data_IF_874387770538
#
_entry.id   IF_874387770538
#
_cell.length_a   1.000
_cell.length_b   1.000
_cell.length_c   1.000
_cell.angle_alpha   90.00
_cell.angle_beta   90.00
_cell.angle_gamma   90.00
#
_symmetry.space_group_name_H-M   'P 1'
#
loop_
_entity.id
_entity.type
_entity.pdbx_description
1 polymer ?
#
# COMPACT_ATOMS: atom_id res chain seq x y z
N UNK A 1 -62.44 -25.50 -0.04
CA UNK A 1 -61.19 -25.57 1.08
C UNK A 1 -59.98 -25.85 0.90
N UNK A 2 -59.52 -27.02 0.42
CA UNK A 2 -58.47 -27.53 -0.31
C UNK A 2 -58.22 -26.66 -0.78
N UNK A 3 -58.28 -26.28 -2.14
CA UNK A 3 -57.52 -25.07 -2.97
C UNK A 3 -57.35 -23.91 -2.30
N UNK A 4 -57.72 -23.45 -1.41
CA UNK A 4 -57.42 -22.31 -0.58
C UNK A 4 -56.28 -22.28 0.16
N UNK A 5 -56.89 -23.38 0.80
CA UNK A 5 -55.20 -23.74 1.51
C UNK A 5 -54.07 -23.87 0.93
N UNK A 6 -54.01 -24.72 -0.47
CA UNK A 6 -52.86 -24.69 -1.17
C UNK A 6 -52.89 -23.39 -1.58
N UNK A 7 -53.02 -22.40 -1.92
CA UNK A 7 -52.87 -20.83 -2.54
C UNK A 7 -52.05 -20.28 -0.96
N UNK A 8 -53.07 -20.41 0.23
CA UNK A 8 -52.76 -19.76 1.00
C UNK A 8 -50.95 -20.61 1.49
N UNK A 9 -51.23 -21.61 1.46
CA UNK A 9 -49.77 -22.15 1.58
C UNK A 9 -48.52 -22.04 0.21
N UNK A 10 -48.53 -21.78 -0.48
CA UNK A 10 -47.92 -21.53 -1.73
C UNK A 10 -47.59 -20.17 -1.68
N UNK A 11 -48.24 -19.00 -1.23
CA UNK A 11 -48.00 -17.41 -0.61
C UNK A 11 -47.06 -17.54 0.86
N UNK A 12 -47.11 -18.16 1.38
CA UNK A 12 -46.12 -18.19 2.45
C UNK A 12 -45.04 -18.83 2.18
N UNK A 13 -45.01 -20.22 1.28
CA UNK A 13 -43.20 -20.39 0.46
C UNK A 13 -42.97 -19.16 0.12
N UNK A 14 -43.52 -18.80 -0.92
CA UNK A 14 -43.19 -17.69 -1.64
C UNK A 14 -42.57 -16.19 -0.95
N UNK A 15 -43.05 -16.12 0.19
CA UNK A 15 -42.64 -14.68 1.35
C UNK A 15 -41.86 -15.20 1.96
N UNK A 16 -41.44 -16.93 2.45
CA UNK A 16 -39.90 -17.11 3.26
C UNK A 16 -39.15 -17.11 2.34
N UNK A 17 -39.08 -17.47 1.37
CA UNK A 17 -38.24 -16.89 0.05
C UNK A 17 -37.75 -15.86 -0.06
N UNK A 18 -38.83 -15.04 -0.30
CA UNK A 18 -38.64 -13.32 -0.71
C UNK A 18 -37.34 -13.02 0.69
N UNK A 19 -38.03 -12.91 1.90
CA UNK A 19 -37.29 -12.76 3.24
C UNK A 19 -35.76 -13.46 3.11
N UNK A 20 -35.60 -14.52 2.55
CA UNK A 20 -34.12 -14.89 2.71
C UNK A 20 -33.95 -14.18 1.47
N UNK A 21 -33.86 -14.25 0.40
CA UNK A 21 -33.18 -13.54 -0.53
C UNK A 21 -33.14 -12.02 0.24
N UNK A 22 -33.93 -11.35 0.26
CA UNK A 22 -34.46 -9.99 0.78
C UNK A 22 -32.83 -9.79 1.81
N UNK A 23 -32.92 -10.91 2.67
CA UNK A 23 -32.12 -10.98 4.40
C UNK A 23 -31.02 -10.76 3.17
N UNK A 24 -30.37 -12.13 2.48
CA UNK A 24 -28.70 -12.04 1.63
C UNK A 24 -28.57 -10.76 1.17
N UNK A 25 -29.57 -9.93 0.03
CA UNK A 25 -29.13 -8.82 -0.26
C UNK A 25 -28.69 -8.17 0.59
N UNK A 26 -29.74 -7.35 1.73
CA UNK A 26 -29.38 -6.40 2.75
C UNK A 26 -27.47 -6.75 3.52
N UNK A 27 -26.94 -7.96 3.88
CA UNK A 27 -25.96 -8.70 4.33
C UNK A 27 -25.24 -8.04 3.22
N UNK A 28 -25.02 -8.87 1.56
CA UNK A 28 -24.49 -8.00 0.95
C UNK A 28 -23.79 -7.02 0.61
N UNK A 29 -25.11 -6.17 0.76
CA UNK A 29 -25.06 -4.70 0.79
C UNK A 29 -24.70 -4.15 2.24
N UNK A 30 -24.47 -4.38 3.17
CA UNK A 30 -24.13 -4.07 4.75
C UNK A 30 -22.20 -4.34 4.42
N UNK A 31 -21.87 -5.13 4.17
CA UNK A 31 -20.52 -5.78 3.58
C UNK A 31 -19.61 -5.07 2.79
N UNK A 32 -20.41 -4.30 2.03
CA UNK A 32 -19.92 -3.46 0.75
C UNK A 32 -19.99 -1.93 0.97
N UNK A 33 -20.66 -1.63 2.19
CA UNK A 33 -20.93 -0.67 2.62
C UNK A 33 -19.57 -0.35 3.28
N UNK A 34 -19.52 -1.28 4.61
CA UNK A 34 -18.63 -1.38 5.42
C UNK A 34 -16.86 -1.68 4.47
N UNK A 35 -16.83 -2.62 3.73
CA UNK A 35 -15.22 -2.25 2.61
C UNK A 35 -15.07 -0.90 2.04
N UNK A 36 -16.44 -0.60 1.21
CA UNK A 36 -16.65 1.18 1.08
C UNK A 36 -15.60 1.97 2.32
N UNK A 37 -16.70 1.91 3.35
CA UNK A 37 -16.06 3.08 4.27
C UNK A 37 -14.49 3.07 5.35
N UNK A 38 -14.12 1.22 5.25
CA UNK A 38 -13.06 1.55 5.53
C UNK A 38 -11.72 1.56 4.48
N UNK A 39 -11.91 1.01 3.20
CA UNK A 39 -11.01 1.38 1.91
C UNK A 39 -11.19 3.22 2.13
N UNK A 40 -11.61 3.66 2.18
CA UNK A 40 -11.83 5.55 2.05
C UNK A 40 -10.83 5.76 2.95
N UNK A 41 -11.41 4.79 4.75
CA UNK A 41 -10.81 5.96 5.70
C UNK A 41 -9.35 5.13 5.35
N UNK A 42 -8.71 4.25 5.04
CA UNK A 42 -7.28 3.80 4.53
C UNK A 42 -6.72 4.99 3.93
N UNK A 43 -7.23 5.02 2.49
CA UNK A 43 -6.83 5.75 1.42
C UNK A 43 -6.64 7.29 1.82
N UNK A 44 -7.73 7.98 2.67
CA UNK A 44 -7.87 9.38 2.67
C UNK A 44 -6.76 9.72 3.80
N UNK A 45 -7.21 8.81 5.11
CA UNK A 45 -6.05 8.91 5.87
C UNK A 45 -4.93 8.71 7.11
N UNK A 46 -4.79 7.45 6.51
CA UNK A 46 -4.09 6.67 7.08
C UNK A 46 -2.52 6.72 5.83
N UNK A 47 -3.31 6.62 4.51
CA UNK A 47 -2.42 6.26 3.24
C UNK A 47 -1.01 7.09 3.28
N UNK A 48 0.25 7.37 4.09
CA UNK A 48 0.83 8.43 4.42
C UNK A 48 2.11 8.24 3.08
N UNK A 49 1.56 7.91 2.17
CA UNK A 49 3.00 7.78 0.82
C UNK A 49 3.55 9.42 0.37
N UNK A 50 2.85 10.17 0.45
CA UNK A 50 2.90 11.71 0.21
C UNK A 50 3.89 12.04 1.54
N UNK A 51 3.83 12.00 3.21
CA UNK A 51 4.52 12.11 3.84
C UNK A 51 5.90 11.39 3.93
N UNK A 52 5.88 10.03 3.36
CA UNK A 52 7.11 9.36 3.43
C UNK A 52 8.07 9.94 2.00
N UNK A 53 7.29 10.51 0.86
CA UNK A 53 8.02 11.17 -0.13
C UNK A 53 8.70 12.37 0.30
N UNK A 54 7.65 12.84 1.20
CA UNK A 54 8.70 14.40 1.87
C UNK A 54 9.94 14.10 2.72
N UNK A 55 9.64 13.28 3.09
CA UNK A 55 10.87 12.80 4.67
C UNK A 55 12.15 12.31 3.59
N UNK A 56 11.55 11.01 2.24
CA UNK A 56 12.97 10.72 1.74
C UNK A 56 13.37 11.93 0.65
N UNK A 57 12.44 12.78 0.34
CA UNK A 57 13.10 13.71 -0.12
C UNK A 57 14.27 15.02 0.40
N UNK A 58 13.74 14.83 1.62
CA UNK A 58 14.24 15.53 2.60
C UNK A 58 15.31 15.63 3.22
N UNK A 59 15.31 13.68 3.06
CA UNK A 59 16.69 13.11 3.74
C UNK A 59 17.92 13.20 2.63
N UNK A 60 17.24 13.03 1.21
CA UNK A 60 18.20 13.31 0.31
C UNK A 60 18.46 14.76 0.19
N UNK A 61 17.96 15.46 0.11
CA UNK A 61 18.45 17.11 0.54
C UNK A 61 19.74 17.59 1.30
N UNK A 62 18.96 16.91 2.27
CA UNK A 62 19.82 17.17 3.87
C UNK A 62 21.07 16.30 3.55
N UNK A 63 21.30 14.86 3.09
CA UNK A 63 22.69 14.17 3.02
C UNK A 63 22.31 13.49 4.10
N UNK A 64 21.15 13.19 4.94
CA UNK A 64 20.99 12.73 6.22
C UNK A 64 19.27 12.28 6.21
N UNK A 65 19.58 10.58 6.60
CA UNK A 65 18.95 10.26 7.03
C UNK A 65 18.08 9.86 8.50
N UNK A 66 17.27 10.35 9.42
CA UNK A 66 17.00 10.44 10.29
C UNK A 66 16.11 9.10 11.19
N UNK A 67 17.00 8.39 12.30
CA UNK A 67 16.86 7.04 12.71
C UNK A 67 16.20 6.86 14.46
N UNK A 68 15.77 7.92 14.54
CA UNK A 68 15.23 8.37 15.79
C UNK A 68 16.17 9.11 17.05
N UNK A 69 15.46 9.31 18.25
CA UNK A 69 16.17 9.81 18.75
C UNK A 69 17.47 9.10 19.53
N UNK A 70 19.00 9.94 19.98
CA UNK A 70 19.82 9.38 20.24
C UNK A 70 19.62 8.50 22.00
N UNK A 71 19.87 6.99 20.99
CA UNK A 71 19.84 5.68 22.37
C UNK A 71 18.83 4.93 21.60
N UNK A 72 17.70 5.38 21.32
CA UNK A 72 16.82 4.46 20.67
C UNK A 72 16.82 4.23 19.09
N UNK A 73 17.30 3.26 18.89
CA UNK A 73 17.29 3.20 17.44
C UNK A 73 16.11 3.16 16.67
N UNK A 74 15.29 3.74 15.78
CA UNK A 74 13.84 3.88 15.39
C UNK A 74 14.07 3.97 13.93
N UNK A 75 13.62 3.03 13.12
CA UNK A 75 13.55 3.28 11.68
C UNK A 75 12.32 3.53 11.49
N UNK A 76 12.28 5.17 11.09
CA UNK A 76 10.32 5.35 10.59
C UNK A 76 10.39 5.15 9.19
N UNK A 77 11.57 4.91 8.45
CA UNK A 77 11.08 4.99 7.12
C UNK A 77 10.95 3.41 6.80
N UNK A 78 11.43 2.09 7.46
CA UNK A 78 10.88 1.14 7.82
C UNK A 78 9.84 1.00 7.70
N UNK A 79 9.25 1.38 9.10
CA UNK A 79 7.68 1.73 9.98
C UNK A 79 6.71 1.88 8.87
N UNK A 80 6.90 3.00 8.43
CA UNK A 80 6.34 3.30 7.26
C UNK A 80 5.93 3.18 5.76
N UNK A 81 6.90 2.44 5.44
CA UNK A 81 7.11 1.31 4.35
C UNK A 81 5.91 0.10 4.24
N UNK A 82 6.40 -0.41 5.57
CA UNK A 82 5.97 -1.16 6.16
C UNK A 82 4.16 -1.42 6.32
N UNK A 83 3.83 -0.17 6.68
CA UNK A 83 2.84 0.31 6.85
C UNK A 83 1.94 0.56 5.50
N UNK A 84 2.40 1.29 4.37
CA UNK A 84 2.64 1.71 3.28
C UNK A 84 1.51 0.17 2.32
N UNK A 85 3.08 -0.63 2.49
CA UNK A 85 2.93 -2.33 2.23
C UNK A 85 1.64 -3.01 2.57
N UNK A 86 1.24 -3.05 3.68
CA UNK A 86 -0.02 -3.67 4.74
C UNK A 86 -0.89 -3.25 4.55
N UNK A 87 -0.76 -1.83 4.30
CA UNK A 87 -2.26 -0.64 3.70
C UNK A 87 -2.37 -1.40 2.31
N UNK A 88 -1.79 -1.12 1.48
CA UNK A 88 -2.10 -1.48 0.02
C UNK A 88 -2.76 -3.11 -0.50
N UNK A 89 -1.69 -3.80 0.54
CA UNK A 89 -2.32 -5.43 0.14
C UNK A 89 -4.11 -5.46 0.64
N UNK A 90 -4.23 -4.14 1.88
CA UNK A 90 -5.52 -4.22 2.07
C UNK A 90 -6.55 -3.26 1.25
N UNK A 91 -5.97 -2.54 0.62
CA UNK A 91 -6.92 -2.32 -0.65
C UNK A 91 -7.15 -2.99 -1.49
N UNK A 92 -6.17 -3.32 -1.80
CA UNK A 92 -5.89 -4.48 -2.51
C UNK A 92 -7.48 -5.69 -2.63
N UNK A 93 -7.42 -6.23 -1.33
CA UNK A 93 -8.46 -7.25 -0.72
C UNK A 93 -9.82 -6.56 -0.82
N UNK A 94 -9.49 -5.28 -0.58
CA UNK A 94 -11.03 -5.23 -0.61
C UNK A 94 -11.27 -4.53 -2.00
N UNK A 95 -10.68 -4.20 -3.18
CA UNK A 95 -11.22 -3.94 -4.51
C UNK A 95 -12.68 -4.99 -5.00
N UNK A 96 -12.47 -6.28 -4.93
CA UNK A 96 -12.95 -7.23 -5.38
C UNK A 96 -14.41 -7.12 -4.96
N UNK A 97 -14.81 -7.30 -3.52
CA UNK A 97 -16.33 -6.86 -2.79
C UNK A 97 -16.64 -4.88 -3.33
N UNK A 98 -15.97 -4.62 -3.50
CA UNK A 98 -16.29 -2.34 -4.01
C UNK A 98 -16.47 -2.53 -5.66
N UNK A 99 -15.52 -3.17 -6.26
CA UNK A 99 -15.67 -2.31 -7.64
C UNK A 99 -16.01 -4.04 -8.78
N UNK A 100 -16.00 -4.62 -7.94
CA UNK A 100 -16.07 -6.35 -8.97
C UNK A 100 -15.04 -7.02 -8.96
N UNK A 101 -14.90 -8.16 -9.30
CA UNK A 101 -13.45 -9.22 -9.32
C UNK A 101 -13.49 -9.03 -10.83
N UNK A 102 -13.57 -8.26 -12.25
CA UNK A 102 -13.10 -8.29 -13.12
C UNK A 102 -11.37 -8.19 -13.57
N UNK A 103 -11.62 -6.61 -12.73
CA UNK A 103 -9.61 -6.33 -12.70
C UNK A 103 -9.56 -6.56 -11.53
N UNK A 104 -9.28 -7.85 -10.81
CA UNK A 104 -8.86 -7.92 -9.31
C UNK A 104 -7.53 -8.46 -9.61
N UNK A 105 -7.55 -9.63 -10.57
CA UNK A 105 -6.17 -10.54 -11.18
C UNK A 105 -4.97 -9.80 -11.58
N UNK A 106 -5.05 -8.45 -12.20
CA UNK A 106 -4.26 -7.62 -12.12
C UNK A 106 -3.78 -6.87 -11.01
N UNK A 107 -4.76 -6.24 -10.62
CA UNK A 107 -4.42 -5.30 -9.62
C UNK A 107 -3.79 -6.18 -7.88
N UNK A 108 -4.20 -7.09 -7.64
CA UNK A 108 -3.40 -8.38 -6.81
C UNK A 108 -2.49 -9.09 -7.89
N UNK A 109 -2.14 -8.82 -9.23
CA UNK A 109 -0.59 -9.16 -9.23
C UNK A 109 -0.39 -10.59 -9.32
N UNK A 110 -1.14 -11.29 -9.87
CA UNK A 110 -1.04 -12.69 -9.54
C UNK A 110 0.24 -13.18 -9.98
N UNK A 111 0.83 -14.16 -8.79
CA UNK A 111 2.17 -14.77 -9.08
C UNK A 111 2.69 -14.90 -7.49
N UNK A 112 3.98 -13.65 -7.24
CA UNK A 112 4.87 -13.90 -5.67
C UNK A 112 5.44 -12.54 -6.18
N UNK A 113 5.09 -11.40 -7.10
CA UNK A 113 6.09 -10.36 -7.09
C UNK A 113 4.50 -9.28 -7.12
N UNK A 114 4.40 -8.08 -6.55
CA UNK A 114 3.26 -7.21 -6.76
C UNK A 114 3.71 -5.95 -5.95
N UNK A 115 3.02 -4.93 -5.94
CA UNK A 115 3.35 -3.74 -5.16
C UNK A 115 3.59 -3.59 -3.85
N UNK A 116 2.53 -4.62 -3.09
CA UNK A 116 3.05 -4.60 -1.67
C UNK A 116 4.00 -5.32 -1.14
N UNK A 117 4.78 -6.65 -2.04
CA UNK A 117 5.96 -7.09 -1.62
C UNK A 117 6.92 -6.38 -2.21
N UNK A 118 7.09 -5.39 -2.94
CA UNK A 118 8.10 -4.36 -3.76
C UNK A 118 8.30 -3.26 -2.22
N UNK A 119 7.15 -2.99 -2.25
CA UNK A 119 6.91 -1.76 -0.55
C UNK A 119 7.69 -2.55 1.21
N UNK A 120 7.34 -3.92 0.81
CA UNK A 120 8.05 -4.62 1.97
C UNK A 120 9.94 -4.92 1.56
N UNK A 121 9.76 -5.27 0.39
CA UNK A 121 11.63 -5.41 -0.22
C UNK A 121 12.31 -3.78 0.46
N UNK A 122 11.53 -3.16 0.09
CA UNK A 122 11.82 -1.54 0.22
C UNK A 122 11.93 -1.07 1.77
N UNK A 123 10.97 -2.10 2.78
CA UNK A 123 11.35 -1.78 3.94
C UNK A 123 12.15 -2.65 4.30
N UNK A 124 12.30 -3.78 4.47
CA UNK A 124 13.67 -4.81 4.34
C UNK A 124 15.43 -4.06 4.15
N UNK A 125 15.11 -2.98 2.90
CA UNK A 125 16.15 -2.64 2.64
C UNK A 125 16.33 -0.97 3.68
N UNK A 126 15.70 -0.50 4.26
CA UNK A 126 16.14 0.53 4.94
C UNK A 126 16.23 -0.44 6.41
N UNK A 127 16.03 -1.75 7.14
CA UNK A 127 16.09 -1.92 7.82
C UNK A 127 17.43 -2.38 8.01
N UNK A 128 17.99 -2.87 7.03
CA UNK A 128 19.30 -3.64 7.02
C UNK A 128 20.29 -2.71 6.58
N UNK A 129 20.37 -1.02 6.06
CA UNK A 129 20.74 -0.02 5.82
C UNK A 129 20.87 0.32 7.70
N UNK A 130 19.84 0.50 8.29
CA UNK A 130 19.80 0.94 9.86
C UNK A 130 21.14 -0.05 10.65
N UNK A 131 20.78 -1.23 10.40
CA UNK A 131 21.69 -2.29 11.17
C UNK A 131 23.10 -2.49 10.63
N UNK A 132 23.44 -2.02 9.41
CA UNK A 132 24.81 -1.74 8.97
C UNK A 132 25.21 -0.97 8.77
N UNK A 133 24.43 0.66 8.84
CA UNK A 133 25.23 1.72 8.63
C UNK A 133 25.98 2.43 9.81
N UNK A 134 26.66 1.02 10.97
CA UNK A 134 27.95 1.54 11.76
C UNK A 134 28.76 2.85 11.60
N UNK A 135 28.97 2.81 10.38
CA UNK A 135 30.70 3.78 10.43
C UNK A 135 29.92 5.31 9.65
N UNK A 136 28.89 4.67 9.04
CA UNK A 136 28.16 6.39 8.58
C UNK A 136 26.73 6.85 9.64
N UNK A 137 26.68 5.99 10.53
CA UNK A 137 25.96 6.34 12.11
C UNK A 137 27.22 7.87 12.10
N UNK A 138 26.15 9.04 12.38
CA UNK A 138 26.50 10.66 13.08
C UNK A 138 25.51 10.87 14.06
N UNK A 139 25.81 11.78 14.76
CA UNK A 139 24.76 12.54 15.67
C UNK A 139 24.83 13.73 15.94
N UNK A 140 23.79 15.36 16.30
CA UNK A 140 23.71 15.64 16.63
C UNK A 140 23.61 16.49 17.70
N UNK A 141 23.51 15.29 18.94
CA UNK A 141 23.03 15.46 19.85
C UNK A 141 21.99 15.38 20.88
N UNK A 142 20.96 15.34 19.94
CA UNK A 142 19.38 15.15 20.08
C UNK A 142 19.00 13.70 19.38
N UNK A 143 19.63 13.69 17.99
CA UNK A 143 18.76 12.16 17.07
C UNK A 143 20.25 11.40 16.59
N UNK A 144 20.08 10.60 16.12
CA UNK A 144 20.75 9.67 15.61
C UNK A 144 20.01 9.61 13.91
N UNK A 145 21.39 9.71 13.06
CA UNK A 145 20.99 9.73 11.71
C UNK A 145 22.08 8.66 10.97
N UNK A 146 21.77 8.61 9.60
CA UNK A 146 22.96 8.02 8.59
C UNK A 146 23.29 9.38 8.28
N UNK A 147 24.46 9.24 7.40
CA UNK A 147 25.27 10.36 6.79
C UNK A 147 25.30 9.76 5.06
N UNK A 148 24.28 10.16 4.36
CA UNK A 148 24.35 9.49 3.18
C UNK A 148 25.45 9.62 1.86
N UNK A 149 25.99 10.92 2.66
CA UNK A 149 27.04 10.91 2.11
C UNK A 149 29.10 10.15 2.32
N UNK A 150 28.26 8.89 3.32
CA UNK A 150 29.53 8.19 3.78
C UNK A 150 29.27 7.19 3.37
N UNK A 151 27.71 7.31 2.54
CA UNK A 151 27.87 5.52 2.13
C UNK A 151 27.82 5.35 0.94
N UNK A 152 28.45 3.64 0.76
CA UNK A 152 28.43 3.23 -0.59
C UNK A 152 27.36 3.43 -1.54
N UNK A 153 27.93 4.10 -2.88
CA UNK A 153 27.51 4.36 -4.15
C UNK A 153 26.30 3.48 -4.52
N UNK A 154 26.12 1.78 -4.31
CA UNK A 154 25.00 0.98 -4.32
C UNK A 154 23.93 1.22 -3.05
N UNK A 155 24.78 1.07 -1.71
CA UNK A 155 23.75 1.76 -0.82
C UNK A 155 22.91 2.81 -0.89
N UNK A 156 23.65 3.98 -1.68
CA UNK A 156 23.10 5.51 -2.05
C UNK A 156 21.87 5.29 -2.95
N UNK A 157 22.41 4.38 -4.11
CA UNK A 157 21.73 3.98 -5.27
C UNK A 157 20.54 3.46 -4.76
N UNK A 158 20.25 2.55 -3.90
CA UNK A 158 19.19 1.65 -3.65
C UNK A 158 17.96 2.67 -2.75
N UNK A 159 18.58 3.87 -1.98
CA UNK A 159 17.78 5.24 -1.36
C UNK A 159 17.26 6.26 -2.58
N UNK A 160 17.75 6.28 -3.34
CA UNK A 160 17.54 7.51 -4.10
C UNK A 160 16.84 6.46 -5.33
N UNK A 161 16.35 5.00 -5.63
CA UNK A 161 15.89 4.28 -6.46
C UNK A 161 14.44 4.63 -5.73
N UNK A 162 14.74 4.31 -4.07
CA UNK A 162 13.10 3.64 -3.31
C UNK A 162 12.65 5.51 -3.20
N UNK A 163 13.25 6.25 -2.83
CA UNK A 163 12.16 7.54 -2.90
C UNK A 163 11.92 7.69 -4.68
N UNK A 164 12.80 7.49 -5.93
CA UNK A 164 11.57 7.25 -6.89
C UNK A 164 10.69 6.84 -6.90
N UNK A 165 10.68 5.63 -6.33
CA UNK A 165 9.38 4.65 -6.42
C UNK A 165 8.02 5.28 -5.85
N UNK A 166 8.37 5.97 -4.23
CA UNK A 166 7.72 6.43 -3.83
C UNK A 166 6.88 7.62 -4.23
N UNK A 167 7.79 8.67 -4.73
CA UNK A 167 7.85 9.86 -5.69
C UNK A 167 6.71 9.80 -6.81
N UNK A 168 6.53 8.40 -7.47
CA UNK A 168 5.90 8.52 -8.17
C UNK A 168 4.37 7.63 -8.04
N UNK A 169 4.23 6.99 -6.82
CA UNK A 169 3.03 6.73 -6.60
C UNK A 169 2.46 7.64 -5.63
N UNK A 170 3.07 8.32 -5.10
CA UNK A 170 2.56 9.92 -4.65
C UNK A 170 1.58 10.79 -6.02
N UNK A 171 2.78 11.06 -7.20
CA UNK A 171 1.77 11.80 -7.79
C UNK A 171 1.05 11.19 -8.70
N UNK A 172 0.81 9.85 -8.65
CA UNK A 172 0.12 8.74 -8.99
C UNK A 172 -1.21 9.05 -7.95
N UNK A 173 -1.24 8.93 -6.79
CA UNK A 173 -2.20 9.25 -6.11
C UNK A 173 -2.71 10.87 -6.11
N UNK A 174 -1.94 11.73 -5.84
CA UNK A 174 -2.37 13.13 -6.21
C UNK A 174 -3.10 12.96 -7.36
N UNK A 175 -2.53 12.84 -8.12
CA UNK A 175 -3.45 13.01 -10.20
C UNK A 175 -4.66 12.01 -9.93
N UNK A 176 -4.96 11.28 -8.94
CA UNK A 176 -5.80 10.60 -8.93
C UNK A 176 -7.14 11.30 -7.76
N UNK A 177 -6.26 12.47 -7.42
CA UNK A 177 -7.50 13.11 -6.31
C UNK A 177 -7.70 14.79 -7.01
N UNK A 178 -6.61 14.93 -7.62
CA UNK A 178 -6.62 16.91 -8.58
C UNK A 178 -7.55 16.56 -9.85
N UNK A 179 -7.14 15.09 -10.35
CA UNK A 179 -7.93 15.07 -12.05
C UNK A 179 -9.66 15.21 -12.20
N UNK A 180 -10.38 15.11 -10.35
CA UNK A 180 -12.04 14.70 -10.63
C UNK A 180 -12.38 15.87 -9.52
N UNK A 181 -13.17 16.77 -8.97
CA UNK A 181 -14.76 16.66 -9.89
C UNK A 181 -15.83 15.16 -9.50
N UNK A 182 -15.16 14.33 -8.99
CA UNK A 182 -15.80 13.24 -8.48
C UNK A 182 -15.76 12.97 -7.11
N UNK A 183 -16.59 11.37 -6.94
CA UNK A 183 -16.35 11.33 -5.12
C UNK A 183 -14.88 10.51 -5.32
N UNK A 184 -14.70 10.33 -3.73
CA UNK A 184 -13.28 9.56 -3.66
C UNK A 184 -13.00 7.99 -3.63
N UNK A 185 -14.42 7.37 -3.70
CA UNK A 185 -14.50 6.23 -4.10
C UNK A 185 -14.15 5.94 -5.60
N UNK A 186 -14.10 7.07 -6.81
CA UNK A 186 -13.38 6.34 -8.05
C UNK A 186 -12.23 6.97 -7.92
N UNK A 187 -11.89 8.13 -7.08
CA UNK A 187 -10.27 8.57 -6.71
C UNK A 187 -9.09 6.89 -6.29
N UNK A 188 -9.75 6.63 -5.16
CA UNK A 188 -9.24 5.16 -5.10
C UNK A 188 -9.65 4.40 -6.33
N UNK A 189 -10.29 3.84 -6.55
CA UNK A 189 -10.16 3.20 -8.19
C UNK A 189 -9.28 3.39 -8.99
N UNK A 190 -8.96 4.43 -9.54
CA UNK A 190 -8.39 4.95 -10.52
C UNK A 190 -6.91 4.87 -9.67
N UNK A 191 -6.44 5.53 -8.76
CA UNK A 191 -5.06 5.00 -7.80
C UNK A 191 -4.64 3.37 -7.85
N UNK A 192 -5.81 2.46 -7.90
CA UNK A 192 -5.53 1.24 -8.22
C UNK A 192 -4.89 0.35 -8.93
N UNK A 193 -5.60 1.11 -10.36
CA UNK A 193 -5.75 0.81 -11.93
C UNK A 193 -4.32 1.38 -11.86
N UNK A 194 -3.96 2.70 -11.81
CA UNK A 194 -2.60 3.14 -12.22
C UNK A 194 -1.12 2.58 -11.59
N UNK A 195 -1.54 2.37 -10.11
CA UNK A 195 -0.18 1.83 -9.36
C UNK A 195 0.10 0.05 -9.79
N UNK A 196 -1.27 -0.18 -10.51
CA UNK A 196 -1.16 -1.73 -10.86
C UNK A 196 -0.40 -1.50 -12.30
N UNK A 197 -0.94 -0.71 -13.18
CA UNK A 197 -0.12 -0.21 -14.48
C UNK A 197 1.77 0.17 -14.14
N UNK A 198 1.58 0.87 -13.31
CA UNK A 198 3.28 1.26 -12.76
C UNK A 198 3.96 0.36 -12.72
N UNK A 199 3.10 -0.72 -12.12
CA UNK A 199 4.42 -2.41 -11.54
C UNK A 199 4.43 -2.68 -12.61
N UNK A 200 3.23 -2.99 -13.72
CA UNK A 200 3.83 -3.45 -14.86
C UNK A 200 4.75 -2.99 -15.85
N UNK A 201 5.21 -1.79 -15.78
CA UNK A 201 6.15 -0.80 -16.66
C UNK A 201 8.03 -1.71 -16.22
N UNK A 202 8.29 -1.50 -17.73
CA UNK A 202 9.57 -2.38 -17.01
C UNK A 202 10.81 -1.89 -16.43
N UNK A 203 10.73 -0.44 -16.29
CA UNK A 203 11.28 0.60 -15.39
C UNK A 203 11.15 0.11 -14.08
N UNK A 204 10.16 -0.18 -13.52
CA UNK A 204 9.80 -0.68 -12.26
C UNK A 204 10.32 -1.65 -11.97
N UNK A 205 10.24 -2.83 -12.57
CA UNK A 205 10.33 -4.43 -12.82
C UNK A 205 11.96 -3.88 -12.37
N UNK A 206 12.59 -3.50 -13.34
CA UNK A 206 14.27 -3.48 -13.35
C UNK A 206 14.66 -2.98 -11.85
N UNK A 207 13.68 -1.82 -11.32
CA UNK A 207 14.14 -1.05 -9.78
C UNK A 207 14.05 -2.05 -8.99
N UNK A 208 13.11 -3.04 -8.85
CA UNK A 208 12.31 -4.04 -8.21
C UNK A 208 13.76 -5.00 -8.10
N UNK A 209 14.33 -5.59 -8.73
CA UNK A 209 15.06 -6.92 -9.12
C UNK A 209 16.62 -5.94 -8.65
N UNK A 210 16.63 -4.14 -8.65
CA UNK A 210 17.92 -3.72 -7.65
C UNK A 210 17.37 -4.00 -6.31
N UNK A 211 16.73 -3.34 -5.79
CA UNK A 211 16.51 -3.38 -4.49
C UNK A 211 16.21 -4.90 -3.92
N UNK A 212 16.03 -6.07 -4.54
CA UNK A 212 15.54 -7.45 -4.26
C UNK A 212 17.41 -7.78 -4.30
N UNK A 213 18.07 -7.73 -5.24
CA UNK A 213 19.67 -7.67 -5.08
C UNK A 213 20.10 -7.16 -4.05
N UNK A 214 20.36 -5.78 -3.54
CA UNK A 214 20.45 -4.91 -1.70
C UNK A 214 20.39 -5.77 -1.04
N UNK A 215 19.04 -6.29 -0.63
CA UNK A 215 18.72 -6.99 0.29
C UNK A 215 19.28 -8.52 0.43
N UNK A 216 19.45 -8.94 -0.81
CA UNK A 216 20.12 -10.41 -0.71
C UNK A 216 22.05 -10.01 -0.15
N UNK A 217 22.75 -9.05 -0.59
CA UNK A 217 24.14 -8.65 -0.35
C UNK A 217 24.34 -8.67 0.87
N UNK A 218 23.05 -7.74 1.58
CA UNK A 218 23.22 -7.38 3.25
C UNK A 218 23.18 -8.89 4.30
N UNK A 219 22.66 -9.87 3.82
CA UNK A 219 22.53 -11.35 4.02
C UNK A 219 23.88 -11.80 4.31
N UNK A 220 24.97 -11.85 3.55
CA UNK A 220 26.06 -12.15 3.64
C UNK A 220 27.47 -11.55 4.20
N UNK A 221 27.14 -10.79 5.00
CA UNK A 221 28.04 -9.97 5.81
C UNK A 221 28.07 -10.81 7.44
#
# INVERSE_FOLDING_TARGET
MKKIIMAVSALLVISVVMNIVLYNKSKKADRYEVAVDTALGYFSSEYRIGSLHESLEKALSEQRLDFGELGRFNNYYRDDLKKVSTMHRQLTLLYGPIFGYEQYDRISSIGTNNLFNLLEDCSIFFDDLGENSKNSLSNDGERQYVDLGKLDDEVMAGVMIITEIISELEAIRSSSYDQKSGSDLAALHDYLLRSADYFDTTDLQEKAKMIESLNAHGKQV
#
